data_IF_719264527604
#
_entry.id   IF_719264527604
#
_cell.length_a   1.000
_cell.length_b   1.000
_cell.length_c   1.000
_cell.angle_alpha   90.00
_cell.angle_beta   90.00
_cell.angle_gamma   90.00
#
_symmetry.space_group_name_H-M   'P 1'
#
loop_
_entity.id
_entity.type
_entity.pdbx_description
1 polymer ?
#
# COMPACT_ATOMS: atom_id res chain seq x y z
N UNK A 1 4.04 -10.65 5.59
CA UNK A 1 3.99 -8.99 5.79
C UNK A 1 2.25 -8.98 6.17
N UNK A 2 1.60 -9.04 7.02
CA UNK A 2 0.33 -8.65 7.25
C UNK A 2 -0.38 -7.46 6.90
N UNK A 3 -0.21 -6.35 6.39
CA UNK A 3 -0.24 -4.75 6.81
C UNK A 3 -1.68 -4.52 7.00
N UNK A 4 -2.60 -5.59 6.44
CA UNK A 4 -4.07 -5.21 6.51
C UNK A 4 -4.50 -5.69 8.03
N UNK A 5 -4.94 -4.40 9.29
CA UNK A 5 -5.26 -4.64 9.99
C UNK A 5 -6.74 -4.76 10.65
N UNK A 6 -7.34 -5.46 9.17
CA UNK A 6 -8.62 -6.30 8.89
C UNK A 6 -8.32 -7.99 9.80
N UNK A 7 -8.66 -8.10 10.79
CA UNK A 7 -8.34 -9.48 11.46
C UNK A 7 -9.75 -9.82 11.08
N UNK A 8 -9.82 -10.95 10.72
CA UNK A 8 -11.37 -11.52 11.02
C UNK A 8 -11.34 -11.88 12.49
N UNK A 9 -12.13 -10.86 12.82
CA UNK A 9 -12.28 -11.36 14.73
C UNK A 9 -12.75 -12.33 15.00
N UNK A 10 -11.74 -13.19 15.33
CA UNK A 10 -11.93 -14.08 16.79
C UNK A 10 -11.89 -12.76 18.12
N UNK A 11 -13.45 -12.23 18.30
CA UNK A 11 -13.78 -11.34 19.04
C UNK A 11 -14.48 -10.41 18.88
N UNK A 12 -15.98 -10.94 18.12
CA UNK A 12 -17.09 -9.69 18.81
C UNK A 12 -17.08 -8.03 18.21
N UNK A 13 -15.91 -7.66 17.96
CA UNK A 13 -15.84 -6.02 17.46
C UNK A 13 -16.38 -5.81 16.44
N UNK A 14 -17.20 -5.00 16.01
CA UNK A 14 -17.71 -4.60 14.56
C UNK A 14 -17.70 -3.23 14.26
N UNK A 15 -16.49 -3.43 13.30
CA UNK A 15 -16.08 -2.35 12.69
C UNK A 15 -16.94 -1.96 11.02
N UNK A 16 -16.97 -0.74 11.18
CA UNK A 16 -17.50 -0.16 10.21
C UNK A 16 -16.85 0.71 9.69
N UNK A 17 -16.90 1.22 8.29
CA UNK A 17 -16.63 2.86 6.96
C UNK A 17 -17.43 3.26 6.85
N UNK A 18 -17.37 4.72 7.21
CA UNK A 18 -18.12 5.72 6.60
C UNK A 18 -17.61 5.66 5.20
N UNK A 19 -18.16 6.05 3.79
CA UNK A 19 -17.86 6.32 2.70
C UNK A 19 -18.29 7.93 2.14
N UNK A 20 -17.52 8.89 1.88
CA UNK A 20 -18.37 10.04 1.37
C UNK A 20 -17.10 10.76 0.52
N UNK A 21 -17.85 10.98 -0.56
CA UNK A 21 -16.86 11.76 -1.57
C UNK A 21 -16.35 13.39 -1.63
N UNK A 22 -17.14 13.65 -0.54
CA UNK A 22 -17.06 15.43 -0.30
C UNK A 22 -17.31 15.43 1.10
N UNK A 23 -16.47 17.07 1.44
CA UNK A 23 -16.23 17.03 2.66
C UNK A 23 -16.96 18.15 3.18
N UNK A 24 -18.93 18.03 2.45
CA UNK A 24 -19.89 18.66 3.16
C UNK A 24 -20.55 18.19 3.71
N UNK A 25 -20.96 18.63 4.85
CA UNK A 25 -22.07 18.69 6.34
C UNK A 25 -23.45 17.56 5.66
N UNK A 26 -23.80 17.39 4.23
CA UNK A 26 -25.13 16.60 4.01
C UNK A 26 -24.04 15.61 3.66
N UNK A 27 -23.21 15.08 2.44
CA UNK A 27 -22.67 14.19 2.66
C UNK A 27 -21.67 13.42 3.93
N UNK A 28 -21.33 14.04 4.74
CA UNK A 28 -21.23 12.92 6.35
C UNK A 28 -22.25 12.73 6.63
N UNK A 29 -23.07 13.53 6.97
CA UNK A 29 -24.77 12.88 7.66
C UNK A 29 -25.09 11.84 6.84
N UNK A 30 -24.84 11.67 5.60
CA UNK A 30 -25.41 10.76 4.83
C UNK A 30 -24.43 9.56 4.79
N UNK A 31 -23.53 9.49 5.00
CA UNK A 31 -22.26 8.18 5.25
C UNK A 31 -22.35 7.87 6.62
N UNK A 32 -22.29 8.81 7.57
CA UNK A 32 -22.53 8.35 8.91
C UNK A 32 -24.09 7.39 9.35
N UNK A 33 -24.90 7.42 8.77
CA UNK A 33 -26.50 7.24 8.77
C UNK A 33 -26.29 5.83 7.59
N UNK A 34 -25.40 5.58 6.65
CA UNK A 34 -24.74 4.59 5.46
C UNK A 34 -23.36 4.00 6.11
N UNK A 35 -23.20 3.12 6.80
CA UNK A 35 -22.17 2.79 7.51
C UNK A 35 -21.76 1.47 6.52
N UNK A 36 -20.69 0.94 6.09
CA UNK A 36 -20.11 0.17 5.08
C UNK A 36 -19.13 -0.73 5.87
N UNK A 37 -19.20 -2.38 5.47
CA UNK A 37 -18.02 -2.90 5.47
C UNK A 37 -16.88 -2.37 5.20
N UNK A 38 -15.55 -2.48 5.62
CA UNK A 38 -14.10 -2.16 4.60
C UNK A 38 -14.16 -3.37 3.84
N UNK A 39 -13.65 -3.06 2.34
CA UNK A 39 -13.03 -3.98 1.58
C UNK A 39 -12.26 -4.27 1.83
N UNK A 40 -12.05 -5.61 1.76
CA UNK A 40 -10.54 -6.65 2.25
C UNK A 40 -9.48 -6.60 0.54
N UNK A 41 -10.41 -6.61 -0.34
CA UNK A 41 -9.59 -6.97 -1.42
C UNK A 41 -9.03 -5.99 -2.17
N UNK A 42 -9.60 -4.62 -2.08
CA UNK A 42 -8.81 -3.46 -2.17
C UNK A 42 -7.87 -3.30 -1.39
N UNK A 43 -7.51 -3.72 -0.06
CA UNK A 43 -6.85 -3.93 0.80
C UNK A 43 -5.29 -4.63 0.31
N UNK A 44 -5.64 -5.97 -0.09
CA UNK A 44 -4.80 -6.52 -0.69
C UNK A 44 -4.53 -6.83 -1.82
N UNK A 45 -5.42 -5.31 -2.61
CA UNK A 45 -4.19 -5.28 -3.92
C UNK A 45 -3.08 -4.16 -3.37
N UNK A 46 -3.59 -3.53 -2.81
CA UNK A 46 -2.12 -2.22 -2.59
C UNK A 46 -1.66 -2.87 -1.39
N UNK A 47 -1.37 -4.28 -1.13
CA UNK A 47 -0.02 -4.99 -0.14
C UNK A 47 0.49 -5.62 -1.51
N UNK A 48 -0.02 -5.84 -2.10
CA UNK A 48 0.54 -7.17 -3.63
C UNK A 48 1.07 -5.95 -4.26
N UNK A 49 0.64 -4.58 -4.30
CA UNK A 49 1.50 -3.64 -5.06
C UNK A 49 2.86 -3.22 -4.60
N UNK A 50 2.88 -3.01 -2.94
CA UNK A 50 3.62 -2.45 -2.16
C UNK A 50 5.16 -3.90 -2.11
N UNK A 51 4.96 -5.21 -2.00
CA UNK A 51 5.23 -6.27 -2.37
C UNK A 51 6.34 -5.99 -3.64
N UNK A 52 5.08 -6.05 -4.77
CA UNK A 52 5.52 -6.13 -6.24
C UNK A 52 6.97 -4.75 -6.25
N UNK A 53 6.40 -3.51 -6.17
CA UNK A 53 7.20 -2.34 -6.27
C UNK A 53 8.89 -2.87 -5.48
N UNK A 54 9.02 -3.29 -4.20
CA UNK A 54 9.95 -3.43 -3.72
C UNK A 54 10.76 -4.32 -4.44
N UNK A 55 10.51 -5.52 -4.35
CA UNK A 55 11.00 -6.13 -4.98
C UNK A 55 11.44 -6.38 -5.93
N UNK A 56 10.85 -5.83 -7.23
CA UNK A 56 11.23 -5.21 -8.82
C UNK A 56 12.25 -4.39 -8.22
N UNK A 57 11.81 -3.06 -7.58
CA UNK A 57 12.48 -1.83 -7.63
C UNK A 57 14.08 -2.32 -7.20
N UNK A 58 14.24 -2.95 -5.71
CA UNK A 58 15.68 -3.52 -4.89
C UNK A 58 16.27 -4.62 -6.03
N UNK A 59 15.76 -5.15 -6.62
CA UNK A 59 16.21 -6.42 -7.82
C UNK A 59 17.16 -5.20 -8.91
N UNK A 60 16.19 -4.35 -9.52
CA UNK A 60 16.37 -3.67 -10.94
C UNK A 60 17.66 -2.71 -10.30
N UNK A 61 16.90 -1.89 -8.83
CA UNK A 61 18.53 -1.04 -8.49
C UNK A 61 19.71 -1.42 -8.13
N UNK A 62 19.86 -2.91 -7.62
CA UNK A 62 21.00 -3.54 -7.43
C UNK A 62 21.61 -4.03 -8.46
N UNK A 63 21.12 -4.54 -9.21
CA UNK A 63 21.75 -4.66 -10.36
C UNK A 63 22.02 -4.06 -11.31
N UNK A 64 21.52 -2.69 -11.38
CA UNK A 64 22.22 -1.87 -12.44
C UNK A 64 23.03 -1.05 -11.27
N UNK A 65 22.78 -0.49 -10.41
CA UNK A 65 24.10 -0.20 -9.52
C UNK A 65 26.15 -0.93 -9.35
N UNK A 66 25.44 -2.36 -9.00
CA UNK A 66 26.71 -2.87 -8.86
C UNK A 66 27.52 -3.12 -10.68
N UNK A 67 26.49 -2.90 -11.40
CA UNK A 67 26.74 -3.18 -12.97
C UNK A 67 27.97 -2.03 -13.40
N UNK A 68 27.21 -0.63 -13.12
CA UNK A 68 27.91 0.50 -13.71
C UNK A 68 28.97 0.76 -12.71
N UNK A 69 28.70 0.25 -11.27
CA UNK A 69 29.95 0.62 -10.44
C UNK A 69 31.26 0.03 -10.93
N UNK A 70 30.93 -1.15 -11.53
CA UNK A 70 32.01 -2.24 -11.98
C UNK A 70 32.75 -2.06 -13.39
N UNK A 71 31.91 -1.30 -14.08
CA UNK A 71 31.91 -0.72 -15.39
C UNK A 71 32.37 0.58 -15.52
N UNK A 72 32.15 1.65 -14.39
CA UNK A 72 33.19 2.93 -14.39
C UNK A 72 33.85 2.97 -14.00
N UNK A 73 34.07 1.81 -12.38
CA UNK A 73 34.96 2.49 -11.31
C UNK A 73 36.71 2.61 -11.51
N UNK A 74 37.04 2.95 -12.79
CA UNK A 74 38.31 2.89 -13.66
C UNK A 74 38.75 4.01 -14.35
N UNK A 75 37.23 4.97 -14.25
CA UNK A 75 36.94 5.98 -14.72
C UNK A 75 37.67 7.54 -13.94
N UNK A 76 37.93 7.35 -12.64
CA UNK A 76 38.30 8.59 -12.15
C UNK A 76 39.98 8.91 -11.81
N UNK A 77 40.71 7.99 -12.99
CA UNK A 77 41.62 8.14 -13.21
C UNK A 77 42.84 8.24 -14.16
N UNK A 78 42.49 9.67 -14.46
CA UNK A 78 42.79 10.35 -15.69
C UNK A 78 42.98 11.82 -15.31
#
# INVERSE_FOLDING_TARGET
IDCTGIRDMEGGQRVFRARFSSVTEKDILRAMNNLVEPDKNEALAVDARQEIDLKVGVAFTRFQTRYFQGKYGNLDSS
#
